data_IF_018799739499
#
_entry.id   IF_018799739499
#
_cell.length_a   1.000
_cell.length_b   1.000
_cell.length_c   1.000
_cell.angle_alpha   90.00
_cell.angle_beta   90.00
_cell.angle_gamma   90.00
#
_symmetry.space_group_name_H-M   'P 1'
#
loop_
_entity.id
_entity.type
_entity.pdbx_description
1 polymer ?
#
# COMPACT_ATOMS: atom_id res chain seq x y z
N UNK A 1 -11.64 16.01 -65.99
CA UNK A 1 -10.84 16.77 -65.01
C UNK A 1 -11.24 16.18 -63.53
N UNK A 2 -10.41 14.80 -62.62
CA UNK A 2 -10.38 14.31 -61.69
C UNK A 2 -10.39 15.15 -60.26
N UNK A 3 -10.99 15.48 -59.17
CA UNK A 3 -10.70 16.24 -58.36
C UNK A 3 -10.67 15.20 -57.26
N UNK A 4 -9.56 14.83 -56.82
CA UNK A 4 -8.84 13.70 -56.04
C UNK A 4 -9.10 14.75 -54.19
N UNK A 5 -10.37 14.25 -53.90
CA UNK A 5 -10.47 14.82 -52.64
C UNK A 5 -9.84 13.82 -51.31
N UNK A 6 -8.30 14.28 -50.49
CA UNK A 6 -7.95 13.57 -50.14
C UNK A 6 -8.78 14.20 -48.32
N UNK A 7 -9.09 12.95 -47.97
CA UNK A 7 -9.65 13.14 -46.71
C UNK A 7 -8.33 12.57 -45.63
N UNK A 8 -7.50 13.88 -44.88
CA UNK A 8 -7.28 14.01 -44.33
C UNK A 8 -7.53 13.16 -42.81
N UNK A 9 -7.44 12.08 -42.27
CA UNK A 9 -8.05 11.22 -40.42
C UNK A 9 -6.86 11.65 -39.59
N UNK A 10 -7.29 12.55 -39.17
CA UNK A 10 -6.67 13.54 -37.86
C UNK A 10 -6.96 12.40 -36.67
N UNK A 11 -5.80 11.74 -36.39
CA UNK A 11 -5.90 10.36 -35.46
C UNK A 11 -5.76 11.30 -33.72
N UNK A 12 -7.16 11.29 -33.58
CA UNK A 12 -6.82 12.05 -31.82
C UNK A 12 -5.90 10.80 -31.09
N UNK A 13 -5.21 11.27 -30.38
CA UNK A 13 -4.36 10.22 -29.65
C UNK A 13 -5.24 10.93 -28.04
N UNK A 14 -6.17 10.00 -27.30
CA UNK A 14 -6.42 10.51 -26.11
C UNK A 14 -5.30 9.81 -25.36
N UNK A 15 -4.67 10.45 -24.42
CA UNK A 15 -4.25 10.54 -23.47
C UNK A 15 -4.51 9.19 -22.51
N UNK A 16 -4.02 8.66 -22.30
CA UNK A 16 -4.32 7.24 -21.38
C UNK A 16 -3.64 7.62 -20.56
N UNK A 17 -4.55 8.31 -19.28
CA UNK A 17 -4.21 8.63 -17.68
C UNK A 17 -4.31 7.20 -17.26
N UNK A 18 -2.89 7.02 -17.09
CA UNK A 18 -2.80 5.96 -16.02
C UNK A 18 -3.13 6.44 -14.16
N UNK A 19 -4.42 5.81 -13.57
CA UNK A 19 -4.30 6.14 -12.28
C UNK A 19 -3.84 5.52 -11.42
N UNK A 20 -3.04 6.36 -10.33
CA UNK A 20 -2.35 5.29 -9.58
C UNK A 20 -3.49 5.18 -7.94
N UNK A 21 -3.71 4.11 -7.49
CA UNK A 21 -4.81 4.26 -6.62
C UNK A 21 -4.01 3.97 -5.22
N UNK A 22 -4.70 4.65 -4.74
CA UNK A 22 -4.13 4.58 -2.86
C UNK A 22 -5.00 4.72 -1.67
N UNK A 23 -4.44 3.60 -1.36
CA UNK A 23 -5.17 2.98 0.58
C UNK A 23 -4.28 3.60 1.17
N UNK A 24 -4.69 3.88 2.37
CA UNK A 24 -4.65 4.30 3.77
C UNK A 24 -5.32 3.73 4.59
N UNK A 25 -4.00 3.01 5.40
CA UNK A 25 -4.56 2.46 6.80
C UNK A 25 -3.75 2.96 7.49
N UNK A 26 -4.74 2.76 9.07
CA UNK A 26 -4.05 3.29 10.35
C UNK A 26 -3.54 2.23 11.55
N UNK A 27 -2.71 1.90 11.73
CA UNK A 27 -2.25 1.42 12.55
C UNK A 27 -1.91 1.37 14.13
N UNK A 28 -2.08 0.63 14.91
CA UNK A 28 -1.46 1.03 16.69
C UNK A 28 -1.32 -0.43 17.43
N UNK A 29 0.01 -0.20 17.94
CA UNK A 29 -0.09 -1.28 19.10
C UNK A 29 -1.25 -1.15 20.21
N UNK A 30 -1.42 -2.16 21.02
CA UNK A 30 -1.79 -1.96 22.20
C UNK A 30 -1.09 -1.06 23.02
N UNK A 31 -1.76 -1.25 24.42
CA UNK A 31 -1.76 -0.18 25.98
C UNK A 31 -1.87 1.06 26.06
N UNK A 32 -1.35 1.81 27.06
CA UNK A 32 -1.47 3.20 27.22
C UNK A 32 -0.84 4.22 26.34
N UNK A 33 0.00 3.68 25.84
CA UNK A 33 1.26 4.74 25.02
C UNK A 33 1.16 4.04 23.66
N UNK A 34 0.49 3.87 22.74
CA UNK A 34 0.40 3.59 21.79
C UNK A 34 1.40 3.62 20.52
N UNK A 35 2.40 2.67 19.87
CA UNK A 35 3.06 3.10 18.82
C UNK A 35 1.78 3.50 17.49
N UNK A 36 1.52 4.84 16.84
CA UNK A 36 0.68 4.41 15.88
C UNK A 36 1.66 5.10 14.77
N UNK A 37 1.00 4.55 13.16
CA UNK A 37 1.74 4.70 12.24
C UNK A 37 0.61 4.96 11.31
N UNK A 38 1.12 4.78 9.98
CA UNK A 38 -0.06 5.58 8.70
C UNK A 38 0.69 4.38 8.01
N UNK A 39 0.29 3.28 7.25
CA UNK A 39 0.35 2.59 5.88
C UNK A 39 -0.10 3.38 4.57
N UNK A 40 0.57 3.84 3.70
CA UNK A 40 -0.06 4.41 2.56
C UNK A 40 0.56 3.43 1.66
N UNK A 41 -0.61 2.32 0.65
CA UNK A 41 0.35 1.89 -0.73
C UNK A 41 -0.48 2.61 -1.54
N UNK A 42 0.62 2.31 -2.75
CA UNK A 42 0.14 2.36 -4.28
C UNK A 42 0.26 1.70 -4.81
N UNK A 43 -1.03 1.59 -6.02
CA UNK A 43 -0.78 0.98 -7.09
C UNK A 43 -0.98 1.32 -8.54
N UNK A 44 -0.17 1.10 -9.69
CA UNK A 44 -0.79 1.28 -11.22
C UNK A 44 -0.92 0.27 -11.81
N UNK A 45 -1.86 0.11 -12.25
CA UNK A 45 -2.87 -0.73 -12.82
C UNK A 45 -2.44 -1.30 -14.31
N UNK A 46 -1.70 -0.31 -15.17
CA UNK A 46 -1.32 -0.13 -16.22
C UNK A 46 0.62 -0.81 -16.22
N UNK A 47 1.29 -0.35 -15.22
CA UNK A 47 2.25 -0.37 -15.08
C UNK A 47 2.55 -1.77 -14.77
N UNK A 48 1.44 -2.15 -13.57
CA UNK A 48 1.73 -3.07 -12.40
C UNK A 48 2.57 -3.06 -11.48
N UNK A 49 2.75 -2.13 -11.11
CA UNK A 49 3.70 -1.43 -9.97
C UNK A 49 3.21 -1.55 -8.68
N UNK A 50 3.41 -1.92 -7.55
CA UNK A 50 3.22 -1.28 -5.82
C UNK A 50 4.32 -0.77 -5.12
N UNK A 51 3.61 -0.33 -4.80
CA UNK A 51 4.64 0.31 -3.80
C UNK A 51 4.21 0.90 -2.19
N UNK A 52 4.75 1.63 -1.43
CA UNK A 52 4.10 1.81 -0.26
C UNK A 52 4.94 2.96 0.45
N UNK A 53 4.55 3.93 1.41
CA UNK A 53 5.00 4.37 2.66
C UNK A 53 4.69 4.22 3.88
N UNK A 54 5.23 3.34 5.04
CA UNK A 54 4.82 4.31 6.08
C UNK A 54 5.70 5.64 7.04
N UNK A 55 4.32 6.37 7.65
CA UNK A 55 4.41 7.17 8.38
C UNK A 55 3.87 7.18 10.08
N UNK A 56 5.30 6.91 11.04
CA UNK A 56 4.44 7.22 12.33
C UNK A 56 3.95 8.57 12.65
N UNK A 57 2.83 8.74 13.48
CA UNK A 57 2.35 9.68 13.98
C UNK A 57 2.73 10.82 14.70
N UNK A 58 3.79 10.79 15.10
CA UNK A 58 5.37 11.96 15.66
C UNK A 58 5.78 12.17 14.60
N UNK A 59 5.87 11.53 13.41
CA UNK A 59 6.87 11.76 12.35
C UNK A 59 6.15 12.86 11.39
N UNK A 60 7.27 13.42 10.80
CA UNK A 60 7.06 14.16 9.53
C UNK A 60 7.61 13.51 8.19
N UNK A 61 8.51 12.32 8.62
CA UNK A 61 8.98 11.55 7.69
C UNK A 61 8.39 10.45 6.88
N UNK A 62 8.13 10.48 5.73
CA UNK A 62 7.39 9.18 5.63
C UNK A 62 8.88 8.09 4.93
N UNK A 63 8.68 6.92 5.16
CA UNK A 63 9.61 5.72 5.42
C UNK A 63 9.04 5.17 3.90
N UNK A 64 10.04 4.93 3.07
CA UNK A 64 9.60 4.11 1.79
C UNK A 64 9.54 2.50 1.68
N UNK A 65 8.38 1.55 1.51
CA UNK A 65 8.38 0.40 1.47
C UNK A 65 8.72 0.22 -0.06
N UNK A 66 9.25 -1.12 0.10
CA UNK A 66 9.59 -2.17 -1.11
C UNK A 66 8.78 -3.12 -1.14
N UNK A 67 7.70 -3.25 -2.11
CA UNK A 67 7.15 -4.66 -2.00
C UNK A 67 8.13 -5.46 -2.52
N UNK A 68 8.36 -6.28 -1.46
CA UNK A 68 8.66 -7.78 -1.22
C UNK A 68 8.16 -8.85 -2.17
N UNK A 69 6.83 -9.99 -1.61
CA UNK A 69 6.07 -10.56 -2.41
C UNK A 69 4.98 -10.51 -1.66
N UNK A 70 3.90 -11.06 -2.47
CA UNK A 70 2.66 -11.13 -1.86
C UNK A 70 2.38 -13.15 -1.85
N UNK A 71 1.92 -13.69 -1.00
CA UNK A 71 1.23 -14.75 -0.79
C UNK A 71 -0.34 -14.82 -1.08
N UNK A 72 -1.13 -16.05 -1.01
CA UNK A 72 -2.47 -16.04 -1.52
C UNK A 72 -2.64 -17.67 -1.03
N UNK A 73 -3.41 -17.53 -0.72
CA UNK A 73 -4.48 -18.82 0.24
C UNK A 73 -5.74 -18.85 0.00
N UNK A 74 -6.30 -20.28 -0.45
CA UNK A 74 -7.76 -20.44 -0.31
C UNK A 74 -7.93 -21.01 1.04
N UNK A 75 -8.70 -20.52 1.91
CA UNK A 75 -8.55 -21.27 3.23
C UNK A 75 -9.90 -21.58 3.09
N UNK A 76 -11.21 -21.29 1.97
CA UNK A 76 -12.35 -22.39 2.17
C UNK A 76 -12.76 -21.65 0.78
N UNK A 77 -13.59 -22.89 0.11
CA UNK A 77 -14.30 -22.30 -0.90
C UNK A 77 -15.31 -21.46 -1.24
N UNK A 78 -15.00 -20.81 -1.81
CA UNK A 78 -16.06 -20.00 -2.29
C UNK A 78 -15.72 -18.40 -1.15
N UNK A 79 -14.96 -18.64 -0.46
CA UNK A 79 -14.19 -17.76 0.52
C UNK A 79 -13.62 -16.63 -0.41
N UNK A 80 -13.65 -15.20 0.09
CA UNK A 80 -12.02 -14.45 -0.28
C UNK A 80 -10.84 -15.31 0.02
N UNK A 81 -10.20 -15.00 -0.54
CA UNK A 81 -8.43 -15.39 -0.64
C UNK A 81 -8.02 -14.74 0.78
N UNK A 82 -6.99 -14.99 1.29
CA UNK A 82 -6.07 -14.54 2.50
C UNK A 82 -4.64 -14.13 1.57
N UNK A 83 -5.05 -12.78 1.56
CA UNK A 83 -3.44 -12.26 1.34
C UNK A 83 -2.89 -12.24 2.63
N UNK A 84 -1.08 -12.34 2.17
CA UNK A 84 -0.24 -11.84 2.78
C UNK A 84 1.09 -11.11 2.03
N UNK A 85 0.74 -9.67 2.41
CA UNK A 85 1.33 -8.83 1.71
C UNK A 85 2.82 -8.52 2.68
N UNK A 86 4.17 -8.89 2.31
CA UNK A 86 5.19 -8.26 2.56
C UNK A 86 6.07 -7.31 1.91
N UNK A 87 6.48 -5.98 2.74
CA UNK A 87 7.41 -5.14 1.93
C UNK A 87 8.53 -5.13 3.09
N UNK A 88 9.69 -4.59 2.47
CA UNK A 88 11.05 -4.56 3.13
C UNK A 88 10.77 -2.79 3.32
N UNK A 89 11.15 -2.63 4.62
CA UNK A 89 11.11 -0.85 5.14
C UNK A 89 12.83 -0.69 4.40
N UNK A 90 12.43 0.48 4.37
CA UNK A 90 14.21 1.02 3.66
C UNK A 90 13.98 2.14 4.23
N UNK A 91 15.29 2.44 4.89
CA UNK A 91 16.40 3.85 5.58
C UNK A 91 17.76 3.61 5.18
N UNK A 92 18.01 4.82 4.69
CA UNK A 92 19.28 5.55 3.99
C UNK A 92 20.11 3.98 3.08
N UNK A 93 19.00 3.87 1.98
CA UNK A 93 19.37 2.50 1.37
C UNK A 93 19.79 1.48 1.77
N UNK A 94 19.39 0.84 2.79
CA UNK A 94 19.34 0.12 3.65
C UNK A 94 17.81 -1.13 4.15
N UNK A 95 18.13 -2.12 3.60
CA UNK A 95 16.32 -2.67 4.56
C UNK A 95 16.71 -2.80 6.30
N UNK A 96 15.92 -1.76 6.90
CA UNK A 96 16.07 -1.94 8.18
C UNK A 96 14.86 -2.21 8.94
N UNK A 97 13.88 -3.32 8.73
CA UNK A 97 12.62 -3.88 8.98
C UNK A 97 12.10 -4.75 7.54
N UNK A 98 10.76 -5.21 8.49
CA UNK A 98 10.35 -5.75 7.30
C UNK A 98 8.47 -5.81 7.88
N UNK A 99 7.64 -5.25 7.16
CA UNK A 99 6.03 -4.95 7.64
C UNK A 99 5.40 -6.37 6.72
N UNK A 100 4.93 -7.02 7.44
CA UNK A 100 4.18 -8.02 6.92
C UNK A 100 2.27 -8.02 6.97
N UNK A 101 1.29 -7.92 6.05
CA UNK A 101 0.13 -7.63 6.55
C UNK A 101 -0.35 -8.89 6.12
N UNK A 102 -1.70 -9.71 6.71
CA UNK A 102 -2.30 -10.21 6.62
C UNK A 102 -4.07 -9.95 6.25
N UNK A 103 -4.93 -10.47 5.12
CA UNK A 103 -5.95 -9.75 4.69
C UNK A 103 -6.31 -10.44 4.09
N UNK A 104 -8.07 -10.50 4.19
CA UNK A 104 -9.30 -11.31 3.85
C UNK A 104 -10.12 -10.35 3.32
N UNK A 105 -10.34 -10.07 1.91
CA UNK A 105 -11.22 -9.12 1.58
C UNK A 105 -11.22 -7.66 1.75
N UNK A 106 -12.14 -7.27 2.65
CA UNK A 106 -11.78 -5.86 2.85
C UNK A 106 -11.38 -5.89 4.52
N UNK A 107 -10.91 -6.78 5.18
CA UNK A 107 -10.38 -7.30 6.34
C UNK A 107 -8.94 -7.04 6.43
N UNK A 108 -8.31 -6.59 7.36
CA UNK A 108 -7.09 -6.91 7.71
C UNK A 108 -6.96 -7.53 9.34
N UNK A 109 -6.39 -8.70 9.07
CA UNK A 109 -6.42 -9.56 10.46
C UNK A 109 -4.93 -9.03 11.40
N UNK A 110 -4.00 -9.22 10.28
CA UNK A 110 -2.76 -8.25 11.49
C UNK A 110 -1.71 -7.61 10.66
N UNK A 111 -1.05 -7.04 11.48
CA UNK A 111 0.27 -6.16 10.91
C UNK A 111 1.63 -6.65 12.06
N UNK A 112 2.63 -7.00 11.33
CA UNK A 112 3.58 -7.53 12.00
C UNK A 112 4.91 -6.38 11.37
N UNK A 113 5.49 -5.90 11.86
CA UNK A 113 6.93 -5.62 11.81
C UNK A 113 8.24 -6.28 12.18
N UNK A 114 9.31 -6.64 11.88
CA UNK A 114 10.24 -7.48 12.14
C UNK A 114 11.15 -6.61 11.84
N UNK A 115 12.30 -6.17 12.75
CA UNK A 115 13.32 -5.27 12.97
C UNK A 115 14.51 -6.49 12.35
N UNK A 116 15.18 -5.99 11.19
CA UNK A 116 16.05 -6.79 10.59
C UNK A 116 17.41 -6.58 11.23
N UNK A 117 17.63 -5.96 12.19
CA UNK A 117 19.11 -6.45 13.38
C UNK A 117 18.84 -7.17 14.13
N UNK A 118 17.62 -6.90 14.85
CA UNK A 118 17.23 -8.04 16.20
C UNK A 118 16.20 -9.06 16.03
N UNK A 119 15.89 -8.98 15.12
CA UNK A 119 14.55 -10.17 14.68
C UNK A 119 13.35 -9.86 15.61
N UNK A 120 13.03 -8.53 16.53
CA UNK A 120 12.36 -8.58 17.33
C UNK A 120 10.98 -7.99 16.55
N UNK A 121 9.53 -8.73 17.09
CA UNK A 121 8.81 -8.18 16.30
C UNK A 121 7.61 -7.86 17.23
N UNK A 122 6.71 -6.65 16.22
CA UNK A 122 5.48 -5.61 16.79
C UNK A 122 4.66 -6.13 16.22
N UNK A 123 3.80 -6.30 17.02
CA UNK A 123 2.21 -6.55 16.65
C UNK A 123 1.41 -5.37 16.37
N UNK A 124 0.55 -5.38 15.65
CA UNK A 124 -0.25 -3.85 14.99
C UNK A 124 -1.50 -3.66 14.91
N UNK A 125 -2.62 -3.49 15.67
CA UNK A 125 -3.86 -3.66 15.24
C UNK A 125 -4.34 -2.77 14.56
N UNK A 126 -5.63 -2.68 13.45
CA UNK A 126 -5.94 -1.59 12.91
C UNK A 126 -6.95 -0.21 13.83
N UNK A 127 -6.34 0.88 13.75
CA UNK A 127 -7.14 1.43 14.30
C UNK A 127 -8.39 2.07 13.18
N UNK A 128 -9.71 1.77 13.11
CA UNK A 128 -10.67 1.39 12.65
C UNK A 128 -11.61 2.96 13.28
N UNK A 129 -11.29 3.46 14.36
CA UNK A 129 -12.04 4.54 15.28
C UNK A 129 -11.44 6.20 14.78
N UNK A 130 -10.15 5.68 14.07
CA UNK A 130 -9.33 6.88 12.84
C UNK A 130 -9.81 6.73 11.97
N UNK A 131 -9.77 8.76 11.61
CA UNK A 131 -10.49 8.89 10.16
C UNK A 131 -9.36 8.53 9.17
N UNK A 132 -8.93 7.75 7.87
CA UNK A 132 -8.53 8.22 6.92
C UNK A 132 -8.79 8.56 5.50
N UNK A 133 -7.82 9.13 4.95
CA UNK A 133 -8.08 9.71 3.59
C UNK A 133 -7.04 9.43 2.70
N UNK A 134 -6.77 9.53 1.48
CA UNK A 134 -5.83 10.18 0.55
C UNK A 134 -4.87 11.04 1.12
N UNK A 135 -6.13 11.55 0.79
CA UNK A 135 -5.34 13.44 0.78
C UNK A 135 -5.23 13.84 2.68
N UNK A 136 -5.92 12.88 3.57
CA UNK A 136 -5.32 13.33 4.79
C UNK A 136 -4.62 12.77 5.47
N UNK A 137 -4.52 11.99 5.38
CA UNK A 137 -3.70 10.14 5.87
C UNK A 137 -4.99 9.89 7.64
N UNK A 138 -4.11 9.35 8.29
CA UNK A 138 -4.89 9.35 9.60
C UNK A 138 -4.94 10.13 10.67
N UNK A 139 -5.85 10.93 10.76
CA UNK A 139 -6.26 11.49 11.78
C UNK A 139 -5.96 11.46 13.02
N UNK A 140 -5.22 10.94 13.51
CA UNK A 140 -4.55 10.48 15.06
C UNK A 140 -5.10 11.56 16.32
#
# INVERSE_FOLDING_TARGET
MKKSLATLLLCIALPASAEVSTEVLCFRTDGDKPVRFELRTYYDDVAKWSGGVVRYAQSKTAIPLLFKHEEQEELAEGRPYQFTTTWWEMVDGKINGEYEMMSQGAMVYSMTYTNARTGKKTAFGRALDVDASAKSGCRW
#
